data_IF_367486672198
#
_entry.id   IF_367486672198
#
_cell.length_a   1.000
_cell.length_b   1.000
_cell.length_c   1.000
_cell.angle_alpha   90.00
_cell.angle_beta   90.00
_cell.angle_gamma   90.00
#
_symmetry.space_group_name_H-M   'P 1'
#
loop_
_entity.id
_entity.type
_entity.pdbx_description
1 polymer ?
#
# COMPACT_ATOMS: atom_id res chain seq x y z
N UNK A 1 -17.16 15.39 -5.40
CA UNK A 1 -16.42 14.50 -5.96
C UNK A 1 -15.28 13.98 -4.76
N UNK A 2 -15.39 12.85 -4.12
CA UNK A 2 -14.80 12.51 -3.21
C UNK A 2 -13.02 11.59 -3.89
N UNK A 3 -12.29 12.60 -3.11
CA UNK A 3 -10.51 12.03 -3.60
C UNK A 3 -10.64 10.44 -3.21
N UNK A 4 -9.85 9.71 -3.62
CA UNK A 4 -9.76 8.29 -3.61
C UNK A 4 -8.39 8.65 -2.06
N UNK A 5 -8.25 7.78 -1.22
CA UNK A 5 -7.10 7.63 -0.18
C UNK A 5 -5.95 6.71 -1.07
N UNK A 6 -5.06 6.82 -1.34
CA UNK A 6 -4.10 6.27 -2.03
C UNK A 6 -3.27 5.18 -1.27
N UNK A 7 -3.12 4.32 -0.85
CA UNK A 7 -2.80 3.48 -0.04
C UNK A 7 -1.48 2.53 -0.43
N UNK A 8 -0.28 2.49 -0.14
CA UNK A 8 0.66 1.94 -0.33
C UNK A 8 1.30 0.64 1.01
N UNK A 9 1.30 -0.42 0.34
CA UNK A 9 2.00 -1.59 1.81
C UNK A 9 3.07 -2.06 0.80
N UNK A 10 4.30 -1.97 2.00
CA UNK A 10 5.34 -2.59 2.42
C UNK A 10 5.45 -3.43 3.26
N UNK A 11 5.76 -4.83 2.95
CA UNK A 11 5.57 -6.15 4.10
C UNK A 11 5.84 -7.07 3.16
N UNK A 12 7.12 -8.26 3.90
CA UNK A 12 7.52 -8.80 2.94
C UNK A 12 6.76 -10.65 3.13
N UNK A 13 5.78 -10.30 3.77
CA UNK A 13 4.76 -11.46 4.35
C UNK A 13 3.50 -11.11 2.58
N UNK A 14 3.60 -12.25 1.75
CA UNK A 14 2.79 -12.43 1.18
C UNK A 14 1.09 -12.84 1.15
N UNK A 15 1.46 -13.14 2.25
CA UNK A 15 -0.21 -13.69 2.60
C UNK A 15 -1.16 -12.40 3.29
N UNK A 16 0.25 -11.50 4.28
CA UNK A 16 -0.73 -10.26 4.69
C UNK A 16 -0.91 -9.03 3.71
N UNK A 17 -0.22 -8.64 2.83
CA UNK A 17 -0.30 -8.03 1.44
C UNK A 17 -1.95 -8.21 0.54
N UNK A 18 -1.64 -9.56 0.57
CA UNK A 18 -2.92 -9.96 -0.58
C UNK A 18 -4.11 -10.12 0.56
N UNK A 19 -4.39 -10.12 1.89
CA UNK A 19 -5.19 -9.91 2.59
C UNK A 19 -5.48 -8.18 3.04
N UNK A 20 -4.51 -7.41 3.18
CA UNK A 20 -4.85 -5.93 2.94
C UNK A 20 -5.52 -5.38 1.70
N UNK A 21 -4.83 -6.27 0.57
CA UNK A 21 -5.54 -5.33 -0.47
C UNK A 21 -6.86 -5.64 -0.71
N UNK A 22 -7.37 -6.44 -0.21
CA UNK A 22 -8.78 -7.68 -0.62
C UNK A 22 -9.71 -6.35 0.46
N UNK A 23 -8.80 -6.15 1.59
CA UNK A 23 -9.87 -5.23 3.01
C UNK A 23 -9.83 -4.49 2.23
N UNK A 24 -8.56 -3.27 2.19
CA UNK A 24 -9.03 -1.83 1.41
C UNK A 24 -9.93 -2.20 0.13
N UNK A 25 -9.48 -3.16 -0.85
CA UNK A 25 -10.28 -2.87 -2.05
C UNK A 25 -11.97 -3.16 -1.96
N UNK A 26 -12.38 -3.80 0.05
CA UNK A 26 -13.85 -3.89 -0.22
C UNK A 26 -14.64 -2.01 0.07
N UNK A 27 -13.57 -0.75 0.20
CA UNK A 27 -13.76 0.64 0.84
C UNK A 27 -13.82 0.78 -0.48
N UNK A 28 -14.73 2.46 -1.21
CA UNK A 28 -14.94 3.07 -1.91
C UNK A 28 -14.12 4.03 -2.48
N UNK A 29 -13.40 4.42 -0.99
CA UNK A 29 -12.95 5.64 -0.95
C UNK A 29 -11.37 5.55 -0.64
N UNK A 30 -10.98 4.13 -1.03
CA UNK A 30 -9.59 3.89 -0.81
C UNK A 30 -9.02 2.73 -2.23
N UNK A 31 -7.86 2.99 -3.14
CA UNK A 31 -7.24 2.26 -3.48
C UNK A 31 -5.77 1.86 -3.39
N UNK A 32 -4.95 0.54 -3.54
CA UNK A 32 -4.08 0.06 -2.84
C UNK A 32 -3.00 0.37 -4.56
N UNK A 33 -2.00 1.73 -5.02
CA UNK A 33 -1.57 2.33 -5.40
C UNK A 33 -0.10 1.27 -5.60
N UNK A 34 0.44 0.39 -5.17
CA UNK A 34 1.54 -0.14 -4.84
C UNK A 34 2.02 -1.27 -3.73
N UNK A 35 3.04 -1.88 -4.05
CA UNK A 35 3.64 -2.31 -3.01
C UNK A 35 4.94 -2.86 -3.02
N UNK A 36 5.53 -3.08 -1.77
CA UNK A 36 7.26 -3.52 -1.86
C UNK A 36 7.08 -4.66 -0.96
N UNK A 37 8.59 -5.92 -1.29
CA UNK A 37 8.69 -6.86 -0.01
C UNK A 37 9.80 -6.10 0.93
N UNK A 38 10.31 -5.13 0.53
CA UNK A 38 11.33 -4.48 1.42
C UNK A 38 11.02 -3.49 1.35
N UNK A 39 12.23 -2.55 2.31
CA UNK A 39 12.09 -1.13 2.35
C UNK A 39 12.96 -0.02 1.76
N UNK A 40 14.13 -0.89 0.51
CA UNK A 40 14.44 0.07 -0.23
C UNK A 40 13.84 0.01 -1.48
N UNK A 41 12.74 -1.36 -2.26
CA UNK A 41 11.55 -1.35 -2.70
C UNK A 41 10.90 0.11 -2.48
N UNK A 42 10.65 -0.13 -1.29
CA UNK A 42 9.19 0.62 -0.57
C UNK A 42 9.50 2.38 -0.93
N UNK A 43 10.88 2.61 -0.55
CA UNK A 43 11.28 4.04 -0.60
C UNK A 43 10.86 4.32 -2.25
N UNK A 44 11.90 3.89 -2.85
CA UNK A 44 11.51 3.80 -4.37
C UNK A 44 10.39 4.36 -4.81
N UNK A 45 9.41 3.42 -4.77
CA UNK A 45 8.73 3.29 -5.25
C UNK A 45 7.15 4.54 -4.63
N UNK A 46 7.47 4.61 -3.71
CA UNK A 46 6.77 5.82 -2.97
C UNK A 46 7.50 7.04 -3.05
N UNK A 47 8.25 7.03 -3.45
CA UNK A 47 8.26 8.79 -4.47
C UNK A 47 7.99 8.65 -5.87
N UNK A 48 8.04 7.57 -6.56
CA UNK A 48 7.06 7.54 -7.61
C UNK A 48 5.76 7.79 -7.80
N UNK A 49 5.07 7.12 -6.51
CA UNK A 49 3.22 7.12 -6.42
C UNK A 49 2.96 7.88 -6.06
N UNK A 50 3.96 8.23 -4.78
CA UNK A 50 3.22 9.66 -3.76
C UNK A 50 1.63 9.28 -3.00
N UNK A 51 1.66 7.95 -2.33
CA UNK A 51 0.66 7.44 -1.96
C UNK A 51 0.07 8.27 -0.63
N UNK A 52 -1.15 8.29 -0.35
CA UNK A 52 -1.50 9.34 0.90
C UNK A 52 -1.13 8.76 1.78
N UNK A 53 -1.15 7.27 2.32
CA UNK A 53 -0.91 6.38 3.27
C UNK A 53 -0.11 5.18 3.15
N UNK A 54 1.15 5.02 3.97
CA UNK A 54 1.99 4.31 4.11
C UNK A 54 1.52 2.86 5.24
N UNK A 55 1.33 1.73 4.66
CA UNK A 55 0.86 0.95 5.51
C UNK A 55 2.54 0.10 5.30
N UNK A 56 3.28 0.17 6.60
CA UNK A 56 4.62 -0.30 6.75
C UNK A 56 5.36 -1.79 7.71
N UNK A 57 4.98 -2.71 7.70
CA UNK A 57 5.61 -3.78 8.60
C UNK A 57 7.16 -3.57 8.71
N UNK A 58 7.38 -3.63 10.51
CA UNK A 58 8.37 -2.96 11.01
C UNK A 58 9.52 -4.66 11.56
N UNK A 59 9.28 -5.44 10.96
CA UNK A 59 10.21 -6.98 10.98
C UNK A 59 10.92 -6.73 9.70
#
# INVERSE_FOLDING_TARGET
MSERIHVFLADDHAVVRKGLETLIGTHKDMEVVGTAVNGIEAVERVTQLQPDVILLDDE
#
